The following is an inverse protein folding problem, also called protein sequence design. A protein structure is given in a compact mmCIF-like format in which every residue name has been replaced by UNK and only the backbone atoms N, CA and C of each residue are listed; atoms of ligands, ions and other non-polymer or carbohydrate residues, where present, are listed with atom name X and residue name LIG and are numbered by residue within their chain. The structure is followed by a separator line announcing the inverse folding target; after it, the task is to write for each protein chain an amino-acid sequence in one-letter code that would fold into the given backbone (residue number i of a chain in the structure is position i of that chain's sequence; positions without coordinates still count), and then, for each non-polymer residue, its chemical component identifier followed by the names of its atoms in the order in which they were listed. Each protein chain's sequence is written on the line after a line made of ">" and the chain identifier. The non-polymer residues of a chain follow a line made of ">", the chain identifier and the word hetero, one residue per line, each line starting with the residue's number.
data_IF_492909514342
#
_entry.id   IF_492909514342
#
_cell.length_a   1.000
_cell.length_b   1.000
_cell.length_c   1.000
_cell.angle_alpha   90.00
_cell.angle_beta   90.00
_cell.angle_gamma   90.00
#
_symmetry.space_group_name_H-M   'P 1'
#
loop_
_entity.id
_entity.type
_entity.pdbx_description
1 polymer ?
#
# COMPACT_ATOMS: atom_id res chain seq x y z
N UNK A 1 -7.73 -21.39 51.30
CA UNK A 1 -8.85 -21.42 50.55
C UNK A 1 -7.73 -21.37 49.04
N UNK A 2 -7.50 -22.38 48.49
CA UNK A 2 -6.57 -22.49 47.24
C UNK A 2 -7.43 -22.65 46.31
N UNK A 3 -7.47 -21.23 45.38
CA UNK A 3 -9.00 -21.78 43.99
C UNK A 3 -7.63 -22.16 43.28
N UNK A 4 -7.90 -23.30 42.60
CA UNK A 4 -7.04 -23.34 41.32
C UNK A 4 -8.00 -23.25 40.07
N UNK A 5 -7.30 -22.32 39.48
CA UNK A 5 -7.49 -22.03 38.49
C UNK A 5 -7.70 -22.89 37.29
N UNK A 6 -8.95 -23.27 36.42
CA UNK A 6 -8.93 -24.57 35.36
C UNK A 6 -7.97 -24.29 34.41
N UNK A 7 -7.71 -24.38 33.47
CA UNK A 7 -7.15 -25.10 32.10
C UNK A 7 -7.98 -23.90 30.91
N UNK A 8 -9.29 -24.31 31.30
CA UNK A 8 -10.31 -23.10 30.72
C UNK A 8 -10.54 -21.84 30.99
N UNK A 9 -10.28 -22.08 32.36
CA UNK A 9 -10.68 -20.36 32.89
C UNK A 9 -9.37 -19.60 32.38
N UNK A 10 -8.01 -20.36 32.43
CA UNK A 10 -6.53 -19.78 31.73
C UNK A 10 -6.84 -19.24 30.38
N UNK A 11 -6.94 -20.31 29.82
CA UNK A 11 -7.58 -20.41 28.04
C UNK A 11 -8.38 -18.76 27.43
N UNK A 12 -9.29 -18.74 28.52
CA UNK A 12 -10.48 -17.78 27.86
C UNK A 12 -10.14 -16.13 28.88
N UNK A 13 -9.78 -16.37 29.75
CA UNK A 13 -8.87 -15.37 30.40
C UNK A 13 -7.30 -14.64 29.53
N UNK A 14 -6.98 -15.72 28.95
CA UNK A 14 -5.94 -15.44 27.86
C UNK A 14 -6.18 -14.59 26.90
N UNK A 15 -7.73 -15.58 25.96
CA UNK A 15 -8.08 -14.90 25.19
C UNK A 15 -9.17 -13.69 25.17
N UNK A 16 -9.78 -13.39 26.19
CA UNK A 16 -10.11 -12.11 26.84
C UNK A 16 -8.97 -10.99 26.69
N UNK A 17 -8.23 -11.42 27.35
CA UNK A 17 -7.09 -10.24 27.55
C UNK A 17 -5.91 -10.38 26.15
N UNK A 18 -5.79 -10.75 25.29
CA UNK A 18 -5.37 -10.35 24.31
C UNK A 18 -6.48 -10.08 22.84
N UNK A 19 -7.98 -10.28 23.07
CA UNK A 19 -8.83 -9.28 21.83
C UNK A 19 -8.76 -8.29 22.96
N UNK A 20 -8.61 -7.46 24.46
CA UNK A 20 -8.65 -6.43 24.85
C UNK A 20 -7.47 -5.46 24.52
N UNK A 21 -6.18 -6.20 24.16
CA UNK A 21 -4.95 -5.56 24.24
C UNK A 21 -4.98 -5.28 22.47
N UNK A 22 -6.01 -5.76 21.68
CA UNK A 22 -5.81 -5.39 20.09
C UNK A 22 -6.81 -4.45 20.25
N UNK A 23 -8.22 -4.33 20.98
CA UNK A 23 -9.22 -3.34 21.13
C UNK A 23 -8.64 -2.34 21.55
N UNK A 24 -7.66 -2.38 22.71
CA UNK A 24 -7.28 -1.49 23.26
C UNK A 24 -6.23 -0.44 22.30
N UNK A 25 -5.71 -0.74 21.30
CA UNK A 25 -4.99 -0.03 20.44
C UNK A 25 -5.65 0.02 19.14
N UNK A 26 -6.81 -0.28 19.32
CA UNK A 26 -7.31 0.07 18.39
C UNK A 26 -8.56 1.40 18.99
N UNK A 27 -8.41 1.21 19.85
CA UNK A 27 -9.25 1.95 20.86
C UNK A 27 -8.42 3.51 20.77
N UNK A 28 -6.93 3.11 21.47
CA UNK A 28 -5.90 4.33 21.26
C UNK A 28 -5.64 5.17 19.89
N UNK A 29 -5.52 4.15 18.95
CA UNK A 29 -6.19 4.55 17.40
C UNK A 29 -6.80 5.48 17.12
N UNK A 30 -8.30 5.19 17.83
CA UNK A 30 -9.29 6.05 17.74
C UNK A 30 -9.19 6.90 18.54
N UNK A 31 -8.86 6.76 19.41
CA UNK A 31 -8.88 7.90 21.41
C UNK A 31 -7.53 8.91 20.28
N UNK A 32 -6.45 8.18 20.24
CA UNK A 32 -5.23 9.45 19.64
C UNK A 32 -5.24 9.75 18.32
N UNK A 33 -5.95 9.04 17.59
CA UNK A 33 -6.25 9.53 16.38
C UNK A 33 -7.33 10.82 16.00
N UNK A 34 -7.00 11.91 16.47
CA UNK A 34 -6.84 12.88 15.85
C UNK A 34 -7.37 12.53 14.44
N UNK A 35 -8.32 12.76 14.21
CA UNK A 35 -8.60 12.36 12.41
C UNK A 35 -8.17 14.22 11.99
N UNK A 36 -6.55 13.52 11.43
CA UNK A 36 -6.50 14.77 10.71
C UNK A 36 -7.26 15.08 9.39
N UNK A 37 -8.33 15.37 9.42
CA UNK A 37 -8.87 15.42 8.26
C UNK A 37 -8.56 15.98 6.73
N UNK A 38 -7.04 16.69 7.06
CA UNK A 38 -5.75 16.99 6.09
C UNK A 38 -4.79 15.94 5.71
N UNK A 39 -4.99 15.10 6.11
CA UNK A 39 -4.15 13.88 5.66
C UNK A 39 -4.30 13.50 4.18
N UNK A 40 -3.02 13.35 3.53
CA UNK A 40 -2.95 13.16 2.22
C UNK A 40 -2.13 12.06 2.24
N UNK A 41 -2.31 10.97 1.36
CA UNK A 41 -1.51 10.15 1.19
C UNK A 41 -0.67 9.69 -0.54
N UNK A 42 0.44 9.54 -0.81
CA UNK A 42 0.90 9.59 -1.77
C UNK A 42 1.22 8.35 -2.18
N UNK A 43 0.63 7.35 -2.94
CA UNK A 43 0.87 6.10 -3.32
C UNK A 43 2.03 6.11 -4.45
N UNK A 44 3.41 5.79 -4.55
CA UNK A 44 4.13 5.53 -5.35
C UNK A 44 4.14 4.00 -5.84
N UNK A 45 3.26 3.80 -6.99
CA UNK A 45 3.02 2.32 -7.34
C UNK A 45 4.08 2.20 -8.38
N UNK A 46 5.05 1.15 -8.42
CA UNK A 46 6.35 0.42 -9.24
C UNK A 46 5.79 -0.52 -9.68
N UNK A 47 5.36 -0.55 -11.13
CA UNK A 47 4.47 -1.34 -11.90
C UNK A 47 5.16 -2.55 -12.37
N UNK A 48 7.09 -2.34 -12.00
CA UNK A 48 7.71 -3.90 -12.54
C UNK A 48 9.02 -3.53 -12.96
N UNK A 49 10.40 -3.91 -13.12
CA UNK A 49 11.34 -3.41 -12.95
C UNK A 49 12.10 -2.84 -11.73
N UNK A 50 11.70 -2.74 -10.83
CA UNK A 50 12.13 -2.95 -9.42
C UNK A 50 12.16 -4.33 -8.83
N UNK A 51 13.23 -5.03 -8.89
CA UNK A 51 13.37 -6.43 -8.37
C UNK A 51 13.28 -6.25 -6.75
N UNK A 52 12.55 -6.56 -5.98
CA UNK A 52 13.17 -6.72 -4.45
C UNK A 52 14.27 -7.07 -3.98
N UNK A 53 14.24 -8.57 -4.54
CA UNK A 53 15.94 -8.75 -4.35
C UNK A 53 17.17 -8.07 -4.72
N UNK A 54 17.02 -6.88 -5.60
CA UNK A 54 18.18 -5.68 -6.20
C UNK A 54 17.93 -4.99 -5.52
N UNK A 55 17.09 -4.52 -4.16
CA UNK A 55 16.84 -3.29 -3.90
C UNK A 55 16.27 -3.20 -2.33
N UNK A 56 15.60 -3.96 -1.76
CA UNK A 56 14.97 -3.96 -0.43
C UNK A 56 15.14 -5.32 0.75
N UNK A 57 15.10 -6.17 -0.31
CA UNK A 57 15.20 -7.72 0.35
C UNK A 57 16.17 -8.69 -0.80
N UNK A 58 17.52 -8.45 -0.43
CA UNK A 58 18.85 -9.04 -1.55
C UNK A 58 18.93 -10.47 -0.99
N UNK A 59 18.50 -10.81 0.65
CA UNK A 59 18.64 -12.34 0.79
C UNK A 59 19.94 -12.72 0.50
N UNK A 60 21.28 -11.86 1.10
CA UNK A 60 22.74 -12.57 0.63
C UNK A 60 22.95 -13.80 1.63
N UNK A 61 22.18 -14.32 2.50
CA UNK A 61 22.23 -15.77 2.87
C UNK A 61 22.01 -16.86 1.95
N UNK A 62 21.23 -16.57 1.47
CA UNK A 62 20.25 -17.43 -0.02
C UNK A 62 21.49 -17.92 -1.04
N UNK A 63 21.05 -18.95 -1.58
CA UNK A 63 22.34 -19.63 -2.40
C UNK A 63 21.85 -18.69 -3.82
N UNK A 64 22.90 -18.35 -4.58
CA UNK A 64 23.34 -17.65 -5.89
C UNK A 64 21.86 -17.37 -6.29
N UNK A 65 21.39 -18.96 -6.70
CA UNK A 65 19.94 -18.43 -7.84
C UNK A 65 18.88 -17.83 -7.28
N UNK A 66 19.30 -17.34 -6.13
CA UNK A 66 17.85 -17.19 -5.27
C UNK A 66 18.25 -15.54 -4.14
N UNK A 67 19.49 -15.45 -4.31
CA UNK A 67 19.72 -13.71 -4.06
C UNK A 67 19.85 -12.49 -5.62
N UNK A 68 19.70 -11.61 -5.10
CA UNK A 68 20.21 -10.46 -5.90
C UNK A 68 21.23 -10.14 -6.15
N UNK A 69 22.14 -9.72 -7.64
CA UNK A 69 23.29 -9.55 -8.10
C UNK A 69 23.92 -8.59 -7.10
N UNK A 70 23.23 -7.45 -6.53
CA UNK A 70 24.08 -6.26 -6.01
C UNK A 70 23.89 -6.87 -4.85
N UNK A 71 24.94 -5.94 -4.03
CA UNK A 71 25.50 -5.84 -3.03
C UNK A 71 24.75 -5.34 -1.59
N UNK A 72 24.88 -5.90 -0.64
CA UNK A 72 24.30 -4.93 0.78
C UNK A 72 25.02 -3.46 0.63
N UNK A 73 24.51 -2.55 1.02
CA UNK A 73 24.92 -1.69 1.97
C UNK A 73 24.37 -1.47 3.56
N UNK A 74 24.99 -1.27 4.50
CA UNK A 74 24.53 -0.59 5.46
C UNK A 74 23.49 0.61 5.50
N UNK A 75 22.53 0.79 6.19
CA UNK A 75 21.49 1.96 6.68
C UNK A 75 21.96 2.89 7.53
N UNK A 76 21.31 3.65 8.07
CA UNK A 76 21.85 4.25 9.18
C UNK A 76 20.64 3.59 10.15
N UNK A 77 19.78 2.36 10.30
CA UNK A 77 19.53 1.72 11.08
C UNK A 77 19.94 0.06 10.78
N UNK A 78 20.87 -0.16 12.69
CA UNK A 78 21.45 -1.16 12.58
C UNK A 78 20.89 -2.34 12.13
N UNK A 79 21.46 -3.11 11.43
CA UNK A 79 21.04 -4.65 11.12
C UNK A 79 19.77 -4.33 9.96
N UNK A 80 20.23 -3.12 9.48
CA UNK A 80 19.10 -3.21 8.07
C UNK A 80 20.29 -2.95 6.92
N UNK A 81 20.01 -3.74 5.85
CA UNK A 81 20.67 -3.37 4.52
C UNK A 81 19.77 -3.37 3.49
N UNK A 82 20.12 -2.65 2.35
CA UNK A 82 19.40 -2.42 1.60
C UNK A 82 20.26 -2.57 0.16
N UNK A 83 19.76 -3.09 -0.77
CA UNK A 83 20.48 -2.63 -2.00
C UNK A 83 21.39 -1.84 -2.96
N UNK A 84 22.99 -1.94 -3.18
CA UNK A 84 23.79 -0.71 -3.18
C UNK A 84 23.34 0.56 -3.90
N UNK A 85 22.47 0.23 -5.09
CA UNK A 85 21.68 1.09 -6.02
C UNK A 85 21.05 1.97 -5.12
N UNK A 86 20.55 1.90 -4.00
CA UNK A 86 19.74 2.97 -2.97
C UNK A 86 20.44 3.79 -1.92
N UNK A 87 21.45 3.98 -2.48
CA UNK A 87 22.24 4.94 -1.42
C UNK A 87 21.68 5.81 -0.69
N UNK A 88 20.26 6.63 -1.18
CA UNK A 88 20.07 7.77 -0.66
C UNK A 88 18.81 7.36 0.22
N UNK A 89 18.10 6.24 0.29
CA UNK A 89 17.00 5.55 1.30
C UNK A 89 17.80 5.28 2.28
N UNK A 90 19.15 4.18 2.08
CA UNK A 90 19.85 3.83 3.09
C UNK A 90 20.40 4.99 3.85
N UNK A 91 20.25 6.38 3.77
CA UNK A 91 20.69 7.01 4.85
C UNK A 91 19.87 7.65 5.39
N UNK A 92 18.63 6.94 5.08
CA UNK A 92 17.12 7.42 6.22
C UNK A 92 16.82 6.43 6.29
N UNK A 93 16.74 5.59 6.03
CA UNK A 93 16.07 4.22 6.68
C UNK A 93 15.26 4.35 8.05
N UNK A 94 15.79 5.51 8.61
CA UNK A 94 14.99 5.43 10.13
C UNK A 94 13.43 5.91 10.15
N UNK A 95 13.21 6.52 8.60
CA UNK A 95 12.03 7.44 8.36
C UNK A 95 10.94 6.41 7.60
N UNK A 96 11.12 5.32 7.25
CA UNK A 96 10.31 4.33 6.38
C UNK A 96 10.26 3.20 7.31
N UNK A 97 9.17 2.25 6.84
CA UNK A 97 9.09 0.75 7.35
C UNK A 97 8.91 -0.07 6.15
N UNK A 98 10.10 -1.23 6.33
CA UNK A 98 9.60 -2.30 5.35
C UNK A 98 9.19 -3.41 5.66
N UNK A 99 7.94 -3.55 4.99
CA UNK A 99 7.76 -4.78 4.87
C UNK A 99 8.04 -6.04 4.16
N UNK A 100 9.00 -6.78 4.18
CA UNK A 100 9.28 -8.37 3.14
C UNK A 100 8.78 -8.96 3.22
N UNK A 101 7.26 -8.99 4.47
CA UNK A 101 6.64 -10.55 4.15
C UNK A 101 5.60 -10.35 3.03
N UNK A 102 5.23 -9.06 2.51
CA UNK A 102 4.30 -8.87 1.78
C UNK A 102 4.50 -9.71 0.30
N UNK A 103 3.36 -10.97 0.27
CA UNK A 103 3.49 -11.60 -0.57
C UNK A 103 1.35 -12.04 -1.40
N UNK A 104 1.67 -12.26 -2.64
CA UNK A 104 0.56 -12.78 -3.00
C UNK A 104 0.92 -14.11 -4.03
N UNK A 105 -0.30 -14.88 -4.12
CA UNK A 105 -0.24 -16.07 -4.83
C UNK A 105 -0.65 -15.79 -6.26
N UNK A 106 -0.36 -14.45 -7.26
CA UNK A 106 -0.46 -14.47 -8.67
C UNK A 106 0.94 -13.92 -9.68
N UNK A 107 1.42 -15.50 -10.62
CA UNK A 107 1.96 -15.15 -11.21
C UNK A 107 2.22 -13.90 -12.17
N UNK A 108 1.17 -13.65 -12.69
CA UNK A 108 0.36 -12.79 -13.74
C UNK A 108 0.35 -11.11 -12.83
N UNK A 109 0.99 -10.07 -14.24
CA UNK A 109 0.75 -8.75 -13.41
C UNK A 109 -0.62 -8.70 -13.17
N UNK A 110 -1.81 -9.11 -13.95
CA UNK A 110 -3.26 -8.48 -13.84
C UNK A 110 -3.91 -9.02 -12.29
N UNK A 111 -3.26 -9.85 -12.16
CA UNK A 111 -3.99 -10.94 -10.70
C UNK A 111 -3.07 -10.10 -9.40
N UNK A 112 -1.89 -9.93 -9.80
CA UNK A 112 -0.88 -9.50 -8.56
C UNK A 112 -1.14 -7.77 -8.35
N UNK A 113 -1.31 -7.11 -9.49
CA UNK A 113 -2.05 -5.47 -9.27
C UNK A 113 -3.87 -5.44 -8.63
N UNK A 114 -4.46 -6.53 -8.95
CA UNK A 114 -5.54 -6.26 -8.33
C UNK A 114 -5.38 -6.49 -6.89
N UNK A 115 -4.74 -7.62 -6.84
CA UNK A 115 -4.95 -8.31 -4.90
C UNK A 115 -4.25 -7.08 -4.30
N UNK A 116 -2.99 -6.75 -5.07
CA UNK A 116 -2.65 -5.65 -4.02
C UNK A 116 -3.23 -4.12 -4.05
N UNK A 117 -3.87 -3.32 -5.04
CA UNK A 117 -4.25 -2.31 -4.75
C UNK A 117 -5.72 -2.64 -4.51
N UNK A 118 -6.69 -3.87 -4.17
CA UNK A 118 -7.86 -3.95 -3.46
C UNK A 118 -8.25 -4.54 -2.39
N UNK A 119 -6.58 -5.21 -1.96
CA UNK A 119 -6.67 -5.74 -0.92
C UNK A 119 -7.28 -7.00 -1.01
N UNK A 120 -8.23 -7.40 -1.91
CA UNK A 120 -8.81 -8.81 -2.28
C UNK A 120 -8.41 -9.84 -3.55
N UNK A 121 -9.03 -10.67 -3.63
CA UNK A 121 -8.52 -11.52 -4.26
C UNK A 121 -9.78 -11.64 -5.45
N UNK A 122 -8.98 -11.32 -6.88
CA UNK A 122 -9.90 -10.72 -7.53
C UNK A 122 -10.56 -12.38 -8.42
N UNK A 123 -11.82 -12.07 -8.54
CA UNK A 123 -12.39 -13.25 -9.00
C UNK A 123 -11.81 -13.82 -10.76
N UNK A 124 -11.54 -12.77 -11.52
CA UNK A 124 -10.31 -13.03 -12.65
C UNK A 124 -9.22 -12.31 -12.61
N UNK A 125 -8.20 -12.85 -12.13
CA UNK A 125 -7.00 -12.53 -12.11
C UNK A 125 -6.01 -12.24 -13.33
N UNK A 126 -6.90 -11.93 -14.69
CA UNK A 126 -6.95 -11.90 -16.04
C UNK A 126 -7.40 -10.46 -16.42
N UNK A 127 -7.21 -9.58 -17.49
CA UNK A 127 -8.02 -8.73 -18.00
C UNK A 127 -8.06 -7.46 -17.17
N UNK A 128 -8.93 -6.66 -17.86
CA UNK A 128 -8.88 -5.19 -17.43
C UNK A 128 -10.34 -4.40 -16.60
N UNK A 129 -11.10 -5.70 -15.74
CA UNK A 129 -12.30 -5.21 -15.13
C UNK A 129 -12.10 -5.57 -13.66
N UNK A 130 -12.29 -4.59 -13.47
CA UNK A 130 -11.61 -4.78 -11.53
C UNK A 130 -13.12 -5.15 -11.60
N UNK A 131 -13.48 -6.19 -9.88
CA UNK A 131 -14.25 -6.49 -9.52
C UNK A 131 -14.80 -6.65 -7.39
N UNK A 132 -13.41 -5.44 -7.64
CA UNK A 132 -13.00 -4.54 -6.06
C UNK A 132 -12.77 -3.12 -6.61
N UNK A 133 -12.84 -2.43 -5.67
CA UNK A 133 -12.48 -0.87 -5.96
C UNK A 133 -11.13 -0.95 -5.61
N UNK A 134 -10.40 0.31 -5.89
CA UNK A 134 -8.75 0.20 -5.55
C UNK A 134 -8.80 1.23 -4.35
N UNK A 135 -7.94 1.48 -3.53
CA UNK A 135 -8.04 2.03 -2.30
C UNK A 135 -8.48 3.24 -2.45
N UNK A 136 -7.79 4.23 -3.46
CA UNK A 136 -8.52 5.41 -3.94
C UNK A 136 -9.53 5.84 -4.05
N UNK A 137 -10.50 4.62 -4.92
CA UNK A 137 -11.93 5.13 -5.10
C UNK A 137 -13.14 4.95 -3.36
N UNK A 138 -11.92 3.39 -2.49
CA UNK A 138 -12.52 3.87 -0.98
C UNK A 138 -12.40 4.76 -0.42
N UNK A 139 -11.21 5.59 -0.60
CA UNK A 139 -10.77 6.91 0.07
C UNK A 139 -11.88 7.70 -0.13
N UNK A 140 -12.18 8.06 -1.58
CA UNK A 140 -12.70 9.13 -1.89
C UNK A 140 -14.45 9.11 -2.01
N UNK A 141 -14.63 7.64 -1.97
CA UNK A 141 -16.56 7.85 -1.23
C UNK A 141 -16.53 8.03 0.09
N UNK A 142 -15.16 7.84 1.01
CA UNK A 142 -15.40 8.09 2.51
C UNK A 142 -15.29 9.01 2.78
N UNK A 143 -14.44 9.99 1.89
CA UNK A 143 -14.27 11.67 2.05
C UNK A 143 -15.03 12.35 1.09
N UNK A 144 -16.35 11.84 0.31
CA UNK A 144 -17.10 12.34 -0.12
C UNK A 144 -17.94 13.40 0.22
N UNK A 145 -17.90 14.46 -0.22
CA UNK A 145 -18.23 15.71 0.64
C UNK A 145 -17.83 16.46 1.61
N UNK A 146 -16.15 15.89 2.09
CA UNK A 146 -15.77 16.45 3.19
C UNK A 146 -14.86 18.02 3.21
N UNK A 147 -14.78 18.00 1.47
CA UNK A 147 -14.13 19.61 0.69
C UNK A 147 -15.21 19.79 -0.62
N UNK A 148 -15.88 20.29 -0.45
CA UNK A 148 -16.29 20.89 -1.96
C UNK A 148 -15.43 21.39 -3.18
N UNK A 149 -15.23 20.80 -4.10
CA UNK A 149 -14.09 21.65 -5.11
C UNK A 149 -12.87 20.98 -4.76
N UNK A 150 -12.60 20.10 -3.72
CA UNK A 150 -10.99 19.12 -3.88
C UNK A 150 -11.40 17.74 -4.29
N UNK A 151 -10.58 17.55 -5.41
CA UNK A 151 -10.23 16.29 -5.77
C UNK A 151 -9.64 15.19 -4.07
N UNK A 152 -10.32 14.31 -4.41
CA UNK A 152 -9.63 13.83 -3.05
C UNK A 152 -9.05 12.61 -3.55
N UNK A 153 -9.49 12.02 -4.93
CA UNK A 153 -8.40 10.93 -5.55
C UNK A 153 -7.93 11.19 -7.08
N UNK A 154 -7.03 11.91 -6.77
CA UNK A 154 -6.20 11.66 -8.16
C UNK A 154 -4.85 10.72 -8.54
N UNK A 155 -4.91 10.36 -9.83
CA UNK A 155 -4.12 9.27 -10.46
C UNK A 155 -2.98 9.98 -11.38
N UNK A 156 -1.91 10.05 -11.50
CA UNK A 156 -0.89 10.63 -12.43
C UNK A 156 -0.71 9.51 -13.16
N UNK A 157 -1.20 9.30 -14.30
CA UNK A 157 -0.63 8.43 -15.33
C UNK A 157 0.19 8.63 -16.67
N UNK A 158 1.05 7.65 -16.82
CA UNK A 158 1.44 8.47 -18.48
C UNK A 158 0.55 7.69 -19.30
N UNK A 159 0.14 8.87 -20.42
CA UNK A 159 -0.56 8.24 -21.50
C UNK A 159 -0.15 6.79 -22.42
N UNK A 160 -1.01 6.44 -22.58
CA UNK A 160 -0.74 4.47 -22.96
C UNK A 160 -0.63 3.57 -22.15
N UNK A 161 -0.50 3.56 -20.71
CA UNK A 161 -0.07 2.80 -19.95
C UNK A 161 -1.25 2.29 -19.35
N UNK A 162 -1.70 1.18 -19.99
CA UNK A 162 -2.72 0.28 -19.66
C UNK A 162 -2.93 -0.48 -18.58
N UNK A 163 -2.23 -0.44 -17.48
CA UNK A 163 -1.24 -1.73 -16.74
C UNK A 163 -2.29 -1.14 -15.47
N UNK A 164 -2.51 0.43 -14.96
CA UNK A 164 -2.88 0.55 -13.82
C UNK A 164 -4.36 1.21 -14.11
N UNK A 165 -4.98 1.28 -14.90
CA UNK A 165 -6.30 1.83 -14.91
C UNK A 165 -7.45 0.87 -14.54
N UNK A 166 -7.29 -0.64 -14.62
CA UNK A 166 -8.18 -1.69 -13.95
C UNK A 166 -7.78 -1.59 -12.39
N UNK A 167 -6.44 -1.42 -12.00
CA UNK A 167 -6.31 -1.77 -10.88
C UNK A 167 -6.38 0.12 -9.87
N UNK A 168 -7.25 0.79 -10.51
CA UNK A 168 -7.55 2.07 -9.71
C UNK A 168 -8.88 2.32 -9.86
N UNK A 169 -9.55 1.14 -10.46
CA UNK A 169 -10.88 1.79 -10.54
C UNK A 169 -11.59 1.46 -9.44
N UNK A 170 -13.02 2.12 -9.59
CA UNK A 170 -14.03 2.50 -8.58
C UNK A 170 -15.09 1.10 -8.54
N UNK A 171 -14.92 -0.29 -9.45
CA UNK A 171 -15.78 -1.07 -9.65
C UNK A 171 -17.32 -1.16 -9.26
N UNK A 172 -17.73 -1.88 -8.57
CA UNK A 172 -19.05 -1.65 -7.88
C UNK A 172 -18.99 -0.04 -6.44
N UNK A 173 -18.55 0.67 -6.42
CA UNK A 173 -18.94 2.08 -5.77
C UNK A 173 -19.25 2.98 -7.22
N UNK A 174 -19.09 2.85 -8.19
CA UNK A 174 -19.86 3.62 -9.30
C UNK A 174 -18.70 4.49 -10.03
N UNK A 175 -18.46 5.13 -10.88
CA UNK A 175 -17.96 5.82 -11.93
C UNK A 175 -17.73 6.85 -11.04
N UNK A 176 -18.25 7.62 -10.47
CA UNK A 176 -18.29 8.95 -9.65
C UNK A 176 -17.01 9.23 -8.50
N UNK A 177 -16.33 7.63 -8.08
CA UNK A 177 -15.62 7.26 -7.27
C UNK A 177 -14.11 6.90 -8.08
N UNK A 178 -14.25 6.96 -9.33
CA UNK A 178 -12.83 6.77 -9.85
C UNK A 178 -11.85 8.29 -10.17
N UNK A 179 -10.48 7.81 -9.93
CA UNK A 179 -9.48 8.99 -9.81
C UNK A 179 -9.65 10.09 -10.63
N UNK A 180 -9.75 11.24 -10.50
CA UNK A 180 -9.35 11.99 -11.69
C UNK A 180 -7.70 12.04 -12.64
N UNK A 181 -8.33 11.75 -13.64
CA UNK A 181 -6.64 11.41 -14.11
C UNK A 181 -6.03 12.63 -14.52
N UNK A 182 -4.54 12.90 -13.98
CA UNK A 182 -3.70 14.12 -14.20
C UNK A 182 -2.95 12.80 -15.47
N UNK A 183 -2.88 13.61 -16.24
CA UNK A 183 -2.03 13.08 -17.70
C UNK A 183 -1.42 14.27 -18.44
N UNK A 184 -0.13 14.05 -18.38
CA UNK A 184 0.77 14.90 -18.92
C UNK A 184 2.53 15.05 -18.61
N UNK A 185 3.49 15.95 -19.44
CA UNK A 185 4.54 15.69 -18.94
C UNK A 185 4.60 16.75 -17.51
N UNK A 186 4.94 15.69 -16.51
CA UNK A 186 5.85 16.75 -15.20
C UNK A 186 6.87 17.97 -15.45
N UNK A 187 7.23 18.08 -16.60
CA UNK A 187 7.98 19.07 -16.61
C UNK A 187 7.43 20.23 -18.00
N UNK A 188 6.13 20.00 -18.41
CA UNK A 188 5.41 20.94 -19.19
C UNK A 188 4.71 21.72 -17.59
N UNK A 189 4.23 22.57 -17.74
CA UNK A 189 3.16 23.69 -16.33
C UNK A 189 2.19 22.49 -16.14
N UNK A 190 1.76 21.76 -15.73
CA UNK A 190 1.20 21.48 -15.10
C UNK A 190 -0.27 21.82 -14.55
N UNK A 191 0.17 23.41 -14.23
CA UNK A 191 -1.43 23.89 -13.98
C UNK A 191 -2.09 24.59 -15.54
N UNK A 192 -1.34 24.66 -16.45
CA UNK A 192 -1.94 24.91 -17.85
C UNK A 192 -3.14 23.61 -18.02
N UNK A 193 -2.46 22.46 -17.81
CA UNK A 193 -3.24 20.99 -18.55
C UNK A 193 -4.20 20.92 -17.80
N UNK A 194 -4.36 21.27 -15.92
CA UNK A 194 -5.66 21.21 -15.91
C UNK A 194 -6.69 22.36 -15.69
N UNK A 195 -5.92 23.94 -16.19
CA UNK A 195 -7.24 24.63 -16.33
C UNK A 195 -8.03 24.49 -18.09
N UNK A 196 -7.19 23.73 -18.67
CA UNK A 196 -8.10 23.77 -19.47
C UNK A 196 -9.08 22.43 -20.14
N UNK A 197 -9.21 21.68 -18.80
CA UNK A 197 -10.49 20.77 -18.97
C UNK A 197 -11.56 20.77 -18.46
N UNK A 198 -11.96 22.29 -17.87
CA UNK A 198 -13.15 22.59 -17.49
C UNK A 198 -13.53 24.30 -18.29
#
# INVERSE_FOLDING_TARGET
>A
MSHSTSRRQFLAGGMLAGLASVNADLLRAQVLGESHPDTAVILVWLTGGLSHMDTYDLKPDSPVEYRGEFNPINTNVPGLNLGELLPMHSKIADKFTLLRSLHHGFGGHDGAHKRVLTGRVPKSPTGFVNDAPGVGSIVNKVRDGHRPGTLTFVSGQREGTNVDAYSQGSAYLGTSYGPFLASGDPSEKFIDSMLNQY
#
